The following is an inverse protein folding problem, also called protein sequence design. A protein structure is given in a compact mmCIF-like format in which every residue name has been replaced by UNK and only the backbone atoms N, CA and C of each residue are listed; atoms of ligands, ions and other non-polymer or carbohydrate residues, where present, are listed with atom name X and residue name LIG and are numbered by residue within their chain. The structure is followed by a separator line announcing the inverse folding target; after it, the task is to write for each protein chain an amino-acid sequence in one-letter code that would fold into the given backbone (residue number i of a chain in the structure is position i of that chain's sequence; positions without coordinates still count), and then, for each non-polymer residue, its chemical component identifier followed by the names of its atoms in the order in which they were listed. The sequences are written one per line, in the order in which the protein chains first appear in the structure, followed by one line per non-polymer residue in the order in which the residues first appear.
data_IF_082740091433
#
_entry.id   IF_082740091433
#
_cell.length_a   1.000
_cell.length_b   1.000
_cell.length_c   1.000
_cell.angle_alpha   90.00
_cell.angle_beta   90.00
_cell.angle_gamma   90.00
#
_symmetry.space_group_name_H-M   'P 1'
#
loop_
_entity.id
_entity.type
_entity.pdbx_description
1 polymer ?
#
# COMPACT_ATOMS: atom_id res chain seq x y z
N UNK A 1 2.86 -14.86 6.11
CA UNK A 1 3.12 -13.36 6.49
C UNK A 1 2.34 -13.08 6.79
N UNK A 2 2.09 -11.86 8.13
CA UNK A 2 0.93 -11.14 8.01
C UNK A 2 0.85 -9.87 7.29
N UNK A 3 -0.40 -9.60 7.33
CA UNK A 3 -0.94 -8.43 5.65
C UNK A 3 -1.78 -7.75 6.48
N UNK A 4 -1.87 -6.22 6.17
CA UNK A 4 -3.07 -5.53 6.57
C UNK A 4 -3.74 -5.18 5.20
N UNK A 5 -5.07 -5.29 5.09
CA UNK A 5 -5.69 -4.95 3.50
C UNK A 5 -7.09 -4.24 4.28
N UNK A 6 -6.71 -3.23 3.30
CA UNK A 6 -8.52 -2.06 3.70
C UNK A 6 -8.84 -1.61 2.23
N UNK A 7 -10.05 -1.01 2.16
CA UNK A 7 -10.30 -0.51 0.62
C UNK A 7 -12.05 0.48 1.40
N UNK A 8 -12.01 1.61 0.26
CA UNK A 8 -13.24 2.16 -0.04
C UNK A 8 -14.44 1.23 -0.59
N UNK A 9 -16.01 1.94 -0.27
CA UNK A 9 -16.66 1.02 -0.82
C UNK A 9 -16.48 0.29 -2.57
N UNK A 10 -15.38 1.37 -3.40
CA UNK A 10 -15.34 1.08 -4.36
C UNK A 10 -14.58 -0.50 -4.81
N UNK A 11 -13.76 -0.49 -3.59
CA UNK A 11 -12.59 -1.35 -3.82
C UNK A 11 -13.46 -2.75 -3.03
N UNK A 12 -14.15 -3.01 -2.43
CA UNK A 12 -14.60 -3.50 -1.67
C UNK A 12 -15.02 -4.87 -1.88
N UNK A 13 -14.80 -5.50 -3.16
CA UNK A 13 -15.25 -6.62 -3.46
C UNK A 13 -14.07 -7.03 -3.90
N UNK A 14 -13.32 -6.37 -5.08
CA UNK A 14 -12.29 -6.72 -5.24
C UNK A 14 -11.42 -7.32 -3.75
N UNK A 15 -11.09 -6.19 -3.05
CA UNK A 15 -10.79 -6.61 -1.40
C UNK A 15 -10.89 -8.15 -0.77
N UNK A 16 -12.33 -8.28 -0.97
CA UNK A 16 -12.59 -9.54 -0.30
C UNK A 16 -12.23 -11.03 -1.36
N UNK A 17 -11.92 -10.57 -2.63
CA UNK A 17 -11.50 -11.73 -3.75
C UNK A 17 -9.76 -11.68 -3.22
N UNK A 18 -9.10 -10.83 -2.83
CA UNK A 18 -7.43 -10.67 -2.96
C UNK A 18 -7.57 -11.54 -1.50
N UNK A 19 -8.60 -10.71 -0.33
CA UNK A 19 -8.19 -11.56 1.28
C UNK A 19 -8.68 -12.96 1.35
N UNK A 20 -9.33 -13.43 0.77
CA UNK A 20 -9.71 -14.50 0.57
C UNK A 20 -8.92 -15.35 -0.21
N UNK A 21 -7.93 -15.06 -1.55
CA UNK A 21 -6.86 -15.21 -2.15
C UNK A 21 -5.81 -15.75 -1.28
N UNK A 22 -5.22 -14.80 -0.20
CA UNK A 22 -3.90 -14.71 0.38
C UNK A 22 -4.46 -15.49 1.63
N UNK A 23 -5.72 -15.68 2.49
CA UNK A 23 -5.66 -16.60 3.37
C UNK A 23 -5.65 -18.01 2.90
N UNK A 24 -5.84 -18.41 1.87
CA UNK A 24 -6.04 -19.48 1.04
C UNK A 24 -4.73 -19.69 0.97
N UNK A 25 -3.62 -19.11 0.81
CA UNK A 25 -2.07 -19.00 0.42
C UNK A 25 -1.48 -19.55 1.68
N UNK A 26 -2.28 -19.30 2.85
CA UNK A 26 -1.82 -19.16 3.97
C UNK A 26 -0.94 -18.04 4.76
N UNK A 27 -1.62 -17.01 4.25
CA UNK A 27 -0.72 -15.69 5.39
C UNK A 27 -1.77 -15.02 6.16
N UNK A 28 -1.61 -14.28 7.22
CA UNK A 28 -2.59 -13.71 7.99
C UNK A 28 -2.97 -12.55 7.79
N UNK A 29 -4.13 -11.94 7.36
CA UNK A 29 -4.58 -11.15 6.53
C UNK A 29 -5.29 -10.65 7.56
N UNK A 30 -5.40 -9.10 8.15
CA UNK A 30 -6.35 -8.13 9.06
C UNK A 30 -7.11 -6.95 8.11
N UNK A 31 -8.42 -7.47 8.03
CA UNK A 31 -9.26 -6.21 7.44
C UNK A 31 -9.38 -5.31 8.28
N UNK A 32 -9.14 -4.04 7.56
CA UNK A 32 -9.32 -2.86 8.40
C UNK A 32 -10.46 -2.36 7.73
N UNK A 33 -11.53 -2.96 6.66
CA UNK A 33 -12.63 -2.02 6.17
C UNK A 33 -12.27 -2.09 4.36
N UNK A 34 -13.62 -1.19 3.84
CA UNK A 34 -14.62 -1.20 3.76
C UNK A 34 -15.34 -2.31 4.37
N UNK A 35 -16.19 -2.69 4.80
CA UNK A 35 -16.74 -4.17 5.44
C UNK A 35 -18.20 -4.57 4.59
N UNK A 36 -18.82 -3.27 3.59
CA UNK A 36 -19.59 -3.42 2.54
C UNK A 36 -19.73 -2.76 1.32
N UNK A 37 -20.42 -2.16 0.65
CA UNK A 37 -20.36 -1.56 -0.37
C UNK A 37 -20.78 0.10 -0.36
N UNK A 38 -21.42 0.44 0.83
CA UNK A 38 -21.94 1.63 1.05
C UNK A 38 -20.68 2.66 0.96
N UNK A 39 -21.26 4.07 0.26
CA UNK A 39 -20.19 4.84 -0.04
C UNK A 39 -19.85 5.58 1.37
N UNK A 40 -18.46 5.24 0.83
CA UNK A 40 -17.31 6.04 2.07
C UNK A 40 -16.05 6.33 1.44
N UNK A 41 -15.04 6.99 2.71
CA UNK A 41 -13.98 7.97 2.25
C UNK A 41 -12.84 7.76 2.00
N UNK A 42 -12.12 7.10 0.69
CA UNK A 42 -10.79 6.48 0.44
C UNK A 42 -9.15 6.75 1.75
N UNK A 43 -9.40 8.44 1.74
CA UNK A 43 -8.53 8.64 3.38
C UNK A 43 -8.45 8.20 4.30
N UNK A 44 -9.82 7.61 5.08
CA UNK A 44 -9.67 7.13 6.28
C UNK A 44 -9.09 5.62 6.07
N UNK A 45 -9.33 4.67 4.98
CA UNK A 45 -8.83 3.72 4.93
C UNK A 45 -7.47 3.61 4.69
N UNK A 46 -6.65 5.01 3.99
CA UNK A 46 -5.29 4.54 3.72
C UNK A 46 -4.56 5.13 5.61
N UNK A 47 -5.47 5.84 6.06
CA UNK A 47 -4.97 6.18 7.64
C UNK A 47 -4.99 5.11 8.34
N UNK A 48 -6.16 4.24 8.31
CA UNK A 48 -6.00 2.99 9.01
C UNK A 48 -4.61 2.08 8.63
N UNK A 49 -4.50 2.19 7.14
CA UNK A 49 -3.61 0.84 7.23
C UNK A 49 -2.20 1.42 7.33
N UNK A 50 -1.83 3.08 7.56
CA UNK A 50 -0.93 3.61 7.31
C UNK A 50 -0.56 3.73 9.19
N UNK A 51 -1.77 3.84 9.81
CA UNK A 51 -1.24 3.40 11.30
C UNK A 51 -1.23 2.13 12.13
N UNK A 52 -1.91 1.01 11.56
CA UNK A 52 -1.29 -0.40 11.33
C UNK A 52 0.08 -0.52 11.19
N UNK A 53 0.64 -0.20 10.27
CA UNK A 53 2.21 0.17 9.53
C UNK A 53 2.84 0.71 10.86
N UNK A 54 2.55 1.25 11.26
CA UNK A 54 3.48 2.43 12.25
C UNK A 54 3.40 2.11 13.69
N UNK A 55 2.35 1.18 14.00
CA UNK A 55 2.19 0.08 15.54
C UNK A 55 3.35 -0.83 15.03
N UNK A 56 3.86 -1.41 13.68
CA UNK A 56 4.06 -2.87 13.30
C UNK A 56 3.30 -3.93 13.85
N UNK A 57 1.99 -3.50 13.50
CA UNK A 57 0.46 -4.91 13.22
C UNK A 57 0.88 -5.59 12.10
N UNK A 58 1.94 -5.46 10.89
CA UNK A 58 2.22 -5.71 10.11
C UNK A 58 3.28 -4.97 9.32
N UNK A 59 4.13 -5.90 8.46
CA UNK A 59 5.65 -5.06 7.81
C UNK A 59 4.64 -4.74 6.21
N UNK A 60 3.63 -4.96 6.14
CA UNK A 60 3.02 -4.29 4.31
C UNK A 60 1.41 -4.30 4.80
N UNK A 61 1.20 -3.43 3.74
CA UNK A 61 0.06 -3.51 3.46
C UNK A 61 -0.54 -3.46 1.82
N UNK A 62 -2.14 -3.88 1.84
CA UNK A 62 -2.48 -3.38 0.33
C UNK A 62 -4.00 -2.59 1.01
N UNK A 63 -4.01 -1.38 0.03
CA UNK A 63 -4.99 -1.02 -0.56
C UNK A 63 -5.70 -0.74 -1.75
N UNK A 64 -6.62 -0.74 -1.78
CA UNK A 64 -7.74 -0.91 -2.45
C UNK A 64 -8.83 0.33 -2.97
N UNK A 65 -8.88 0.97 -4.09
CA UNK A 65 -10.30 1.90 -4.72
C UNK A 65 -9.99 1.76 -5.55
N UNK A 66 -11.28 2.05 -6.22
CA UNK A 66 -11.94 2.98 -7.76
C UNK A 66 -11.01 2.46 -8.61
N UNK A 67 -9.75 3.44 -8.73
CA UNK A 67 -8.64 4.03 -9.68
C UNK A 67 -7.49 3.40 -8.97
N UNK A 68 -7.64 3.15 -7.64
CA UNK A 68 -6.05 3.64 -6.93
C UNK A 68 -5.71 4.76 -6.50
N UNK A 69 -5.84 5.66 -7.33
CA UNK A 69 -5.32 7.12 -7.20
C UNK A 69 -5.45 7.64 -6.09
N UNK A 70 -6.76 7.86 -5.50
CA UNK A 70 -7.06 8.74 -4.43
C UNK A 70 -6.44 8.26 -3.27
N UNK A 71 -6.25 6.96 -3.11
CA UNK A 71 -5.99 6.18 -1.80
C UNK A 71 -4.28 6.01 -1.70
N UNK A 72 -3.54 6.22 -2.90
CA UNK A 72 -2.05 6.13 -3.00
C UNK A 72 -1.51 7.42 -2.78
N UNK A 73 -2.33 8.54 -3.12
CA UNK A 73 -2.01 10.10 -2.65
C UNK A 73 -2.17 10.17 -1.27
N UNK A 74 -3.06 9.57 -0.59
CA UNK A 74 -3.59 9.67 0.77
C UNK A 74 -2.73 9.05 1.51
N UNK A 75 -2.00 7.52 1.25
CA UNK A 75 -1.24 6.82 1.69
C UNK A 75 0.03 7.25 2.17
N UNK A 76 0.04 8.16 0.90
CA UNK A 76 2.02 8.86 1.17
C UNK A 76 1.83 9.58 1.70
N UNK A 77 1.00 10.75 2.47
CA UNK A 77 0.75 11.85 3.24
C UNK A 77 1.30 11.31 4.94
N UNK A 78 1.47 10.01 4.75
CA UNK A 78 1.71 9.28 6.02
C UNK A 78 3.19 9.65 6.18
N UNK A 79 4.23 9.85 7.17
CA UNK A 79 5.63 9.07 7.19
C UNK A 79 5.49 7.65 7.31
N UNK A 80 6.48 7.28 7.03
CA UNK A 80 7.10 5.62 6.48
C UNK A 80 6.06 4.86 5.69
N UNK A 81 5.15 5.67 4.72
CA UNK A 81 4.65 4.80 4.13
C UNK A 81 4.57 5.25 2.70
N UNK A 82 5.46 4.12 2.01
CA UNK A 82 5.48 4.07 0.61
C UNK A 82 4.78 3.60 -0.42
N UNK A 83 3.75 4.08 -1.09
CA UNK A 83 2.69 2.98 -1.46
C UNK A 83 2.92 3.71 -2.73
N UNK A 84 2.60 2.31 -3.77
CA UNK A 84 3.13 2.26 -5.31
C UNK A 84 1.47 1.65 -5.85
N UNK A 85 1.38 2.63 -6.48
CA UNK A 85 0.06 2.29 -7.47
C UNK A 85 -0.14 1.17 -8.88
N UNK A 86 -0.09 -0.31 -8.40
CA UNK A 86 0.06 -1.36 -9.77
C UNK A 86 -0.86 -1.75 -9.82
N UNK A 87 -0.92 -1.49 -11.60
CA UNK A 87 -1.51 -2.33 -11.90
C UNK A 87 -0.88 -3.24 -12.77
N UNK A 88 0.24 -3.77 -13.09
CA UNK A 88 1.41 -4.58 -13.52
C UNK A 88 1.66 -5.59 -12.14
N UNK A 89 1.96 -6.72 -12.91
CA UNK A 89 3.71 -7.71 -12.02
C UNK A 89 4.96 -7.00 -11.82
N UNK A 90 5.33 -6.19 -13.07
CA UNK A 90 6.92 -5.19 -12.78
C UNK A 90 6.97 -4.63 -11.36
N UNK A 91 5.42 -3.65 -11.71
CA UNK A 91 5.59 -2.87 -11.05
C UNK A 91 6.05 -2.93 -9.69
N UNK A 92 5.03 -4.15 -9.00
CA UNK A 92 4.92 -4.54 -7.89
C UNK A 92 6.16 -5.02 -7.05
N UNK A 93 6.46 -5.81 -7.80
CA UNK A 93 8.04 -6.45 -7.58
C UNK A 93 8.93 -5.32 -7.63
N UNK A 94 9.24 -4.84 -8.13
CA UNK A 94 10.30 -3.36 -8.25
C UNK A 94 9.86 -2.84 -7.55
N UNK A 95 8.98 -2.08 -7.12
CA UNK A 95 8.65 -1.00 -6.38
C UNK A 95 8.94 -1.52 -4.69
N UNK A 96 9.24 -2.63 -4.17
CA UNK A 96 9.58 -3.37 -3.31
C UNK A 96 11.25 -3.27 -3.27
N UNK A 97 11.69 -3.92 -4.83
CA UNK A 97 13.10 -4.47 -4.17
C UNK A 97 14.33 -3.09 -4.30
N UNK A 98 13.20 -1.92 -5.03
CA UNK A 98 14.27 -1.03 -5.33
C UNK A 98 14.04 0.20 -4.35
N UNK A 99 12.87 0.06 -3.75
CA UNK A 99 12.50 1.33 -3.12
C UNK A 99 11.68 1.47 -1.73
N UNK A 100 11.78 -0.40 -1.32
CA UNK A 100 10.90 -0.64 -0.20
C UNK A 100 9.37 -0.28 -0.15
N UNK A 101 9.31 -0.48 -1.20
CA UNK A 101 7.73 -0.28 -1.28
C UNK A 101 7.04 -0.96 -0.55
N UNK A 102 5.74 -0.73 1.10
CA UNK A 102 5.87 -0.91 2.12
C UNK A 102 3.90 -1.36 1.93
N UNK A 103 3.58 -0.26 0.72
CA UNK A 103 1.56 -0.65 0.69
C UNK A 103 1.36 -0.83 -0.88
N UNK A 104 0.97 -1.64 -1.75
CA UNK A 104 0.47 -2.25 -2.73
C UNK A 104 -0.96 -1.13 -3.24
N UNK A 105 -0.67 -0.75 -3.69
CA UNK A 105 -2.34 -0.38 -4.41
C UNK A 105 -2.69 -0.90 -5.43
N UNK A 106 -4.16 -1.07 -5.39
CA UNK A 106 -4.74 -1.65 -6.68
C UNK A 106 -6.06 -0.74 -6.95
N UNK A 107 -6.30 -0.78 -8.32
CA UNK A 107 -7.71 -0.27 -9.18
C UNK A 107 -8.79 -1.15 -9.06
N UNK A 108 -9.92 -1.09 -8.19
CA UNK A 108 -10.62 -2.33 -8.72
C UNK A 108 -11.76 -2.13 -9.97
N UNK A 109 -11.72 -0.88 -10.42
CA UNK A 109 -12.18 -1.07 -11.95
C UNK A 109 -11.08 -1.30 -12.90
N UNK A 110 -9.58 -0.26 -12.90
CA UNK A 110 -8.87 -0.64 -13.86
C UNK A 110 -8.30 -2.15 -14.05
N UNK A 111 -8.58 -3.42 -13.03
CA UNK A 111 -7.89 -4.38 -13.00
C UNK A 111 -8.77 -5.72 -12.74
N UNK A 112 -8.85 -6.71 -13.32
CA UNK A 112 -9.61 -8.26 -12.37
C UNK A 112 -8.55 -9.07 -11.71
N UNK A 113 -9.81 -9.77 -10.69
CA UNK A 113 -8.95 -10.49 -9.76
C UNK A 113 -8.03 -11.05 -10.32
N UNK A 114 -7.97 -12.09 -11.48
CA UNK A 114 -6.72 -12.84 -11.55
C UNK A 114 -5.56 -11.84 -11.60
N UNK A 115 -5.32 -10.57 -12.41
CA UNK A 115 -4.15 -9.77 -12.41
C UNK A 115 -4.11 -9.20 -10.82
N UNK A 116 -5.36 -9.22 -9.99
CA UNK A 116 -4.67 -8.71 -9.20
C UNK A 116 -3.73 -9.46 -7.86
N UNK A 117 -4.61 -10.86 -8.00
CA UNK A 117 -3.77 -12.00 -7.79
C UNK A 117 -2.12 -11.85 -7.97
N UNK A 118 -1.53 -12.24 -8.97
CA UNK A 118 -0.50 -12.06 -9.29
C UNK A 118 0.30 -10.92 -9.07
N UNK A 119 -0.30 -9.60 -8.87
CA UNK A 119 0.03 -8.39 -8.33
C UNK A 119 0.72 -8.51 -7.11
N UNK A 120 -0.43 -8.91 -6.19
CA UNK A 120 -0.38 -9.22 -5.18
C UNK A 120 0.90 -10.37 -5.02
N UNK A 121 1.21 -11.38 -5.32
CA UNK A 121 2.29 -12.05 -5.47
C UNK A 121 3.63 -11.85 -5.25
N UNK A 122 3.75 -11.14 -6.22
CA UNK A 122 4.58 -10.26 -6.47
C UNK A 122 5.06 -9.19 -5.48
N UNK A 123 4.15 -8.79 -5.06
CA UNK A 123 4.30 -7.76 -4.13
C UNK A 123 5.19 -8.38 -2.54
N UNK A 124 4.19 -9.73 -2.31
CA UNK A 124 4.51 -10.13 -1.18
C UNK A 124 5.95 -10.79 -1.49
N UNK A 125 6.33 -11.47 -2.39
CA UNK A 125 6.89 -12.56 -2.65
C UNK A 125 8.34 -11.57 -2.82
N UNK A 126 8.14 -10.02 -2.68
CA UNK A 126 9.55 -9.48 -3.32
C UNK A 126 10.28 -9.13 -1.93
N UNK A 127 12.20 -8.63 -1.81
CA UNK A 127 12.80 -7.86 -0.85
C UNK A 127 13.59 -6.51 -1.13
N UNK A 128 13.35 -6.04 -0.43
CA UNK A 128 13.96 -4.83 -0.59
C UNK A 128 15.79 -5.09 -0.88
N UNK A 129 16.89 -5.02 -2.22
CA UNK A 129 17.82 -5.38 -2.74
C UNK A 129 18.93 -4.38 -1.80
N UNK A 130 18.84 -4.53 -0.66
CA UNK A 130 19.68 -3.81 0.53
C UNK A 130 21.49 -3.70 0.21
N UNK A 131 22.14 -4.65 -1.08
CA UNK A 131 23.29 -5.08 -0.66
C UNK A 131 23.82 -4.23 -2.17
N UNK A 132 22.90 -3.16 -3.21
CA UNK A 132 23.13 -2.48 -4.04
C UNK A 132 22.70 -1.08 -3.48
N UNK A 133 24.31 -0.50 -3.57
CA UNK A 133 24.49 0.91 -3.29
C UNK A 133 23.25 2.34 -3.80
N UNK A 134 23.11 1.91 -5.10
CA UNK A 134 22.32 2.79 -5.88
C UNK A 134 20.46 2.70 -5.02
N UNK A 135 20.08 1.29 -4.88
CA UNK A 135 19.08 1.32 -4.16
C UNK A 135 19.12 2.00 -2.77
N UNK A 136 20.10 1.71 -2.17
CA UNK A 136 20.00 2.51 -0.77
C UNK A 136 20.02 3.84 -0.77
N UNK A 137 20.98 4.57 -1.44
CA UNK A 137 21.45 5.88 -1.85
C UNK A 137 19.92 6.50 -2.64
N UNK A 138 19.01 6.06 -3.01
CA UNK A 138 17.87 6.76 -3.69
C UNK A 138 16.90 6.60 -2.21
N UNK A 139 16.58 5.25 -1.53
CA UNK A 139 16.20 5.06 -0.54
C UNK A 139 16.37 5.79 0.52
N UNK A 140 17.62 6.65 0.51
CA UNK A 140 17.98 7.28 2.03
C UNK A 140 17.39 9.07 1.42
N UNK A 141 17.48 9.30 0.44
CA UNK A 141 16.84 10.74 -0.42
C UNK A 141 15.48 10.50 -0.31
N UNK A 142 14.98 9.56 -0.77
CA UNK A 142 13.01 9.17 -0.53
C UNK A 142 12.91 9.77 1.21
N UNK A 143 13.80 9.33 2.30
CA UNK A 143 13.31 9.15 3.68
C UNK A 143 13.84 10.73 4.01
N UNK A 144 14.73 11.37 3.39
CA UNK A 144 15.23 12.99 3.66
C UNK A 144 14.02 13.35 3.02
N UNK A 145 13.57 13.09 1.92
CA UNK A 145 12.64 14.34 1.40
C UNK A 145 11.64 14.46 1.94
N UNK A 146 11.06 13.04 2.88
CA UNK A 146 10.07 12.68 3.47
C UNK A 146 10.04 13.29 5.11
N UNK A 147 11.11 13.25 5.63
CA UNK A 147 11.54 14.43 6.72
C UNK A 147 11.94 15.50 6.62
N UNK A 148 12.25 16.15 5.49
CA UNK A 148 12.48 17.24 5.29
C UNK A 148 10.97 18.44 5.61
N UNK A 149 9.82 17.57 4.62
CA UNK A 149 8.26 17.91 4.45
C UNK A 149 7.35 17.79 4.99
N UNK A 150 7.31 16.38 5.72
CA UNK A 150 6.25 15.83 6.06
C UNK A 150 6.38 15.64 7.98
N UNK A 151 7.50 15.45 8.17
CA UNK A 151 8.07 15.58 9.57
C UNK A 151 8.73 16.63 10.40
N UNK A 152 8.61 17.87 9.70
CA UNK A 152 9.19 19.46 9.90
C UNK A 152 7.86 20.02 10.81
N UNK A 153 8.02 20.73 11.60
CA UNK A 153 7.38 21.29 12.49
C UNK A 153 6.33 22.02 11.67
N UNK A 154 5.00 21.76 12.43
CA UNK A 154 3.88 22.37 12.11
C UNK A 154 3.55 24.00 11.30
N UNK A 155 4.84 24.78 11.03
CA UNK A 155 4.57 25.79 10.72
C UNK A 155 4.96 26.42 9.66
N UNK A 156 4.02 26.39 8.43
CA UNK A 156 3.89 26.69 7.07
C UNK A 156 3.66 25.43 6.53
N UNK A 157 1.67 25.58 6.32
CA UNK A 157 1.13 25.53 5.39
C UNK A 157 0.24 26.37 4.82
N UNK A 158 0.45 27.71 4.07
CA UNK A 158 -0.57 28.32 3.93
C UNK A 158 -1.81 27.60 2.91
N UNK A 159 -2.84 27.93 3.34
CA UNK A 159 -4.28 27.63 3.14
C UNK A 159 -4.56 27.55 1.08
#
# INVERSE_FOLDING_TARGET
MKLVISSDHAGFSLKEEVRAYLAKAGHEVVDLGAYNTEPSDYPDFAEKVGAALKRGDAPRGILICGSGVGVCVAANKIPGIRAGMCHDTYSAHQGVEHDDMNVCVLGARIIGSALAFEIVDRFIGAQFIANEERFQRRFKKVMAIEAKYLCGDGSSNPA
#
